data_IF_568783509637
#
_entry.id   IF_568783509637
#
_cell.length_a   1.000
_cell.length_b   1.000
_cell.length_c   1.000
_cell.angle_alpha   90.00
_cell.angle_beta   90.00
_cell.angle_gamma   90.00
#
_symmetry.space_group_name_H-M   'P 1'
#
loop_
_entity.id
_entity.type
_entity.pdbx_description
1 polymer ?
#
# COMPACT_ATOMS: atom_id res chain seq x y z
N UNK A 1 -20.66 6.33 9.81
CA UNK A 1 -19.51 5.68 8.79
C UNK A 1 -18.59 6.73 8.89
N UNK A 2 -17.53 6.59 8.77
CA UNK A 2 -15.93 7.50 9.12
C UNK A 2 -15.79 8.03 7.99
N UNK A 3 -15.71 7.49 6.31
CA UNK A 3 -15.49 7.72 5.22
C UNK A 3 -16.82 8.06 4.76
N UNK A 4 -17.83 8.63 5.17
CA UNK A 4 -19.23 8.53 4.81
C UNK A 4 -19.17 10.00 3.34
N UNK A 5 -19.37 9.78 2.12
CA UNK A 5 -19.08 9.96 0.87
C UNK A 5 -17.88 11.06 0.30
N UNK A 6 -16.64 10.13 1.41
CA UNK A 6 -15.13 10.66 0.78
C UNK A 6 -15.65 9.89 -0.50
N UNK A 7 -14.07 10.11 -1.53
CA UNK A 7 -13.93 9.26 -2.94
C UNK A 7 -12.37 9.22 -2.83
N UNK A 8 -11.75 8.07 -2.97
CA UNK A 8 -11.14 7.03 -2.64
C UNK A 8 -9.97 6.62 -3.47
N UNK A 9 -9.12 6.91 -4.29
CA UNK A 9 -8.36 5.81 -5.41
C UNK A 9 -7.77 5.19 -3.89
N UNK A 10 -7.38 3.73 -4.46
CA UNK A 10 -6.61 2.49 -4.22
C UNK A 10 -5.78 2.11 -5.32
N UNK A 11 -4.24 2.44 -5.06
CA UNK A 11 -3.33 1.46 -5.94
C UNK A 11 -3.36 0.01 -5.82
N UNK A 12 -3.33 -0.96 -6.39
CA UNK A 12 -3.21 -2.15 -5.59
C UNK A 12 -4.19 -2.85 -5.44
N UNK A 13 -5.63 -2.59 -6.23
CA UNK A 13 -6.35 -3.16 -5.24
C UNK A 13 -7.08 -4.21 -5.33
N UNK A 14 -6.27 -5.23 -6.64
CA UNK A 14 -6.78 -6.45 -6.80
C UNK A 14 -7.10 -7.67 -5.49
N UNK A 15 -6.10 -7.72 -4.69
CA UNK A 15 -6.01 -8.63 -3.95
C UNK A 15 -5.35 -8.72 -2.39
N UNK A 16 -4.98 -9.32 -1.63
CA UNK A 16 -4.60 -9.56 -0.57
C UNK A 16 -4.70 -7.99 0.11
N UNK A 17 -3.90 -7.10 0.43
CA UNK A 17 -4.08 -6.43 1.39
C UNK A 17 -4.55 -5.35 0.83
N UNK A 18 -4.61 -4.83 -0.23
CA UNK A 18 -5.54 -4.01 -1.40
C UNK A 18 -6.70 -4.29 -1.66
N UNK A 19 -6.98 -5.44 -1.98
CA UNK A 19 -8.50 -5.99 -1.65
C UNK A 19 -9.36 -5.85 -0.12
N UNK A 20 -8.68 -6.07 0.61
CA UNK A 20 -8.91 -5.93 2.45
C UNK A 20 -9.56 -4.46 2.23
N UNK A 21 -8.31 -3.71 1.79
CA UNK A 21 -8.09 -2.08 2.61
C UNK A 21 -9.39 -1.37 1.30
N UNK A 22 -9.75 -2.01 0.44
CA UNK A 22 -10.30 -1.29 -0.66
C UNK A 22 -12.11 -1.73 -0.22
N UNK A 23 -12.44 -3.21 0.28
CA UNK A 23 -13.49 -3.43 1.01
C UNK A 23 -14.05 -2.47 1.96
N UNK A 24 -12.67 -2.68 3.33
CA UNK A 24 -12.75 -1.47 4.79
C UNK A 24 -13.34 -0.31 4.43
N UNK A 25 -12.44 0.23 3.75
CA UNK A 25 -12.86 1.82 3.10
C UNK A 25 -14.18 1.88 2.72
N UNK A 26 -14.39 1.09 1.99
CA UNK A 26 -15.88 1.17 0.98
C UNK A 26 -16.94 0.52 2.61
N UNK A 27 -16.92 -0.22 3.43
CA UNK A 27 -17.91 -0.45 4.30
C UNK A 27 -17.67 0.77 5.36
N UNK A 28 -16.97 1.68 5.51
CA UNK A 28 -16.97 3.40 6.43
C UNK A 28 -17.19 3.99 5.09
N UNK A 29 -18.01 3.68 3.66
CA UNK A 29 -18.80 4.65 2.71
C UNK A 29 -18.17 5.14 2.23
N UNK A 30 -16.76 5.30 1.58
CA UNK A 30 -15.91 5.73 0.66
C UNK A 30 -16.89 4.78 -0.61
N UNK A 31 -16.23 6.03 -1.90
CA UNK A 31 -16.82 5.30 -3.11
C UNK A 31 -15.40 5.34 -3.63
N UNK A 32 -15.34 4.06 -4.52
CA UNK A 32 -13.58 3.57 -4.86
C UNK A 32 -13.29 3.97 -5.92
N UNK A 33 -12.38 4.58 -6.74
CA UNK A 33 -11.45 3.50 -8.14
C UNK A 33 -10.23 3.03 -7.49
N UNK A 34 -10.59 1.67 -7.82
CA UNK A 34 -9.76 0.51 -8.10
C UNK A 34 -8.97 0.37 -8.81
N UNK A 35 -7.75 0.58 -8.84
CA UNK A 35 -6.41 0.20 -9.74
C UNK A 35 -5.28 -0.56 -9.59
N UNK A 36 -5.23 -1.45 -10.56
CA UNK A 36 -3.93 -2.64 -10.67
C UNK A 36 -4.00 -2.80 -12.23
N UNK A 37 -2.95 -4.19 -12.88
CA UNK A 37 -3.23 -4.17 -14.22
C UNK A 37 -3.61 -5.44 -14.22
N UNK A 38 -4.17 -6.33 -13.27
CA UNK A 38 -5.62 -7.31 -13.54
C UNK A 38 -6.78 -6.80 -13.00
N UNK A 39 -7.50 -6.20 -14.21
CA UNK A 39 -8.76 -5.91 -14.32
C UNK A 39 -9.93 -7.04 -13.76
N UNK A 40 -9.49 -8.15 -14.31
CA UNK A 40 -10.38 -9.34 -13.55
C UNK A 40 -10.79 -9.52 -12.32
N UNK A 41 -9.52 -9.43 -11.44
CA UNK A 41 -9.18 -9.38 -10.49
C UNK A 41 -10.01 -7.96 -9.71
N UNK A 42 -9.75 -7.28 -10.32
CA UNK A 42 -10.57 -5.87 -9.70
C UNK A 42 -12.09 -5.60 -9.44
N UNK A 43 -12.51 -6.24 -10.86
CA UNK A 43 -13.71 -6.74 -10.80
C UNK A 43 -14.63 -7.26 -9.82
N UNK A 44 -13.67 -8.58 -9.57
CA UNK A 44 -14.62 -9.37 -8.25
C UNK A 44 -14.44 -8.28 -6.63
N UNK A 45 -13.19 -7.37 -6.41
CA UNK A 45 -13.25 -6.54 -5.71
C UNK A 45 -14.25 -5.55 -5.37
N UNK A 46 -14.55 -4.60 -7.17
CA UNK A 46 -15.26 -3.42 -6.95
C UNK A 46 -16.72 -4.51 -7.10
N UNK A 47 -17.28 -5.39 -7.34
CA UNK A 47 -18.42 -6.19 -6.83
C UNK A 47 -19.01 -6.58 -5.41
N UNK A 48 -17.97 -6.50 -5.21
CA UNK A 48 -18.25 -7.04 -3.12
C UNK A 48 -17.69 -5.27 -2.56
N UNK A 49 -17.90 -4.03 -3.41
CA UNK A 49 -17.74 -2.42 -2.71
C UNK A 49 -19.45 -2.00 -3.40
N UNK A 50 -19.41 -2.53 -4.78
CA UNK A 50 -20.92 -2.03 -5.27
C UNK A 50 -22.03 -2.78 -4.05
N UNK A 51 -21.46 -4.33 -3.77
CA UNK A 51 -22.68 -4.93 -2.67
C UNK A 51 -23.03 -4.07 -1.62
N UNK A 52 -22.17 -3.04 -1.19
CA UNK A 52 -22.46 -1.94 0.17
C UNK A 52 -22.77 -0.85 -0.54
N UNK A 53 -23.45 -0.68 -1.17
CA UNK A 53 -24.12 0.41 -2.17
C UNK A 53 -23.10 1.71 -2.38
N UNK A 54 -22.06 1.40 -2.62
CA UNK A 54 -20.68 2.51 -2.92
C UNK A 54 -20.33 2.45 -4.18
N UNK A 55 -20.07 3.38 -4.86
CA UNK A 55 -19.45 3.68 -6.32
C UNK A 55 -18.12 2.63 -6.13
N UNK A 56 -18.20 1.91 -7.39
CA UNK A 56 -16.83 1.38 -7.71
C UNK A 56 -16.51 1.38 -9.34
N UNK A 57 -15.21 1.52 -9.41
CA UNK A 57 -14.94 2.08 -11.01
C UNK A 57 -13.41 1.17 -10.86
N UNK A 58 -13.13 0.68 -11.88
CA UNK A 58 -12.26 -0.30 -12.22
C UNK A 58 -11.58 0.65 -13.16
N UNK A 59 -9.96 0.65 -12.73
CA UNK A 59 -8.75 0.81 -13.80
C UNK A 59 -7.96 0.55 -14.33
N UNK A 60 -7.41 -0.01 -15.23
CA UNK A 60 -6.37 -0.49 -15.57
C UNK A 60 -5.23 0.48 -15.32
N UNK A 61 -4.08 0.14 -14.62
CA UNK A 61 -2.82 1.18 -14.75
C UNK A 61 -1.78 0.37 -13.97
N UNK A 62 -0.52 0.67 -14.80
CA UNK A 62 0.32 0.23 -13.92
C UNK A 62 1.18 1.18 -13.62
N UNK A 63 1.38 1.30 -12.47
CA UNK A 63 1.56 2.58 -11.47
C UNK A 63 2.99 2.90 -11.38
N UNK A 64 4.35 2.52 -12.32
CA UNK A 64 5.31 2.52 -13.12
C UNK A 64 5.46 3.41 -14.31
N UNK A 65 3.98 3.21 -14.94
CA UNK A 65 3.49 4.31 -16.30
C UNK A 65 3.16 5.69 -15.85
N UNK A 66 3.81 6.89 -16.19
CA UNK A 66 3.39 8.34 -15.76
C UNK A 66 1.75 8.11 -16.38
N UNK A 67 1.84 7.94 -17.44
CA UNK A 67 0.92 8.61 -18.42
C UNK A 67 -0.49 7.76 -18.08
N UNK A 68 -0.13 6.52 -17.90
CA UNK A 68 -1.41 5.79 -17.10
C UNK A 68 -2.11 6.14 -15.61
N UNK A 69 -1.19 6.47 -15.00
CA UNK A 69 -1.39 7.25 -13.62
C UNK A 69 -1.88 8.55 -13.78
N UNK A 70 -1.63 9.33 -14.56
CA UNK A 70 -2.29 10.66 -15.19
C UNK A 70 -3.79 10.52 -15.74
N UNK A 71 -4.16 8.98 -16.68
CA UNK A 71 -5.11 8.74 -17.32
C UNK A 71 -6.17 8.49 -16.15
N UNK A 72 -5.31 7.34 -14.93
CA UNK A 72 -6.40 7.02 -14.02
C UNK A 72 -7.06 7.97 -12.98
N UNK A 73 -5.85 9.11 -12.70
CA UNK A 73 -6.49 10.34 -11.94
C UNK A 73 -7.45 11.68 -12.65
N UNK A 74 -7.53 11.43 -14.02
CA UNK A 74 -8.38 11.60 -15.01
C UNK A 74 -9.65 11.10 -14.71
N UNK A 75 -9.22 10.24 -14.70
CA UNK A 75 -10.88 8.89 -14.33
C UNK A 75 -11.48 9.03 -13.14
N UNK A 76 -10.71 9.31 -12.47
CA UNK A 76 -11.31 9.48 -10.81
C UNK A 76 -11.93 10.67 -11.03
N UNK A 77 -11.61 12.04 -11.09
CA UNK A 77 -11.85 13.72 -11.79
C UNK A 77 -12.72 13.43 -12.05
N UNK A 78 -13.23 12.35 -13.42
CA UNK A 78 -14.36 12.55 -13.68
C UNK A 78 -15.66 11.81 -13.10
N UNK A 79 -15.44 11.06 -12.46
CA UNK A 79 -16.64 10.17 -12.04
C UNK A 79 -16.81 10.54 -10.43
N UNK A 80 -15.95 11.25 -10.12
CA UNK A 80 -16.07 12.35 -8.43
C UNK A 80 -16.24 13.26 -8.55
N UNK A 81 -16.94 13.78 -9.67
CA UNK A 81 -17.21 15.18 -10.05
C UNK A 81 -16.00 16.54 -9.30
N UNK A 82 -14.88 16.15 -9.89
CA UNK A 82 -13.38 17.09 -9.53
C UNK A 82 -13.20 16.91 -8.16
N UNK A 83 -13.56 15.69 -6.77
CA UNK A 83 -13.53 15.20 -5.58
C UNK A 83 -12.76 13.93 -5.53
N UNK A 84 -11.39 13.98 -4.94
CA UNK A 84 -10.32 12.98 -4.57
C UNK A 84 -9.99 13.29 -3.18
N UNK A 85 -10.77 12.79 -2.06
CA UNK A 85 -10.04 12.97 -0.80
C UNK A 85 -9.24 12.01 -0.01
N UNK A 86 -9.30 10.87 -0.73
CA UNK A 86 -8.14 9.92 0.36
C UNK A 86 -7.71 9.31 -1.30
N UNK A 87 -6.06 9.00 -0.86
CA UNK A 87 -4.97 7.78 -1.92
C UNK A 87 -4.27 7.02 -1.14
N UNK A 88 -4.91 5.67 -1.24
CA UNK A 88 -3.39 4.67 -0.76
C UNK A 88 -2.94 3.95 -1.87
N UNK A 89 -1.39 4.18 -1.78
CA UNK A 89 -0.67 3.18 -2.28
C UNK A 89 -0.10 2.09 -2.34
N UNK A 90 -1.03 0.77 -2.27
CA UNK A 90 -0.20 -0.23 -2.06
C UNK A 90 -0.09 -0.86 -3.08
N UNK A 91 0.02 -0.67 -4.46
CA UNK A 91 0.85 -1.16 -5.58
C UNK A 91 2.32 -1.58 -4.85
N UNK A 92 3.07 -2.92 -5.65
CA UNK A 92 4.42 -2.63 -5.07
C UNK A 92 4.78 -4.32 -5.16
N UNK A 93 6.09 -4.62 -5.02
CA UNK A 93 6.30 -5.92 -5.68
C UNK A 93 7.70 -6.14 -4.62
N UNK A 94 7.69 -7.49 -4.69
CA UNK A 94 8.88 -8.08 -3.56
C UNK A 94 10.29 -8.11 -3.86
N UNK A 95 10.26 -8.36 -5.19
CA UNK A 95 11.76 -8.29 -5.86
C UNK A 95 12.45 -10.01 -5.59
N UNK A 96 13.54 -9.66 -5.75
CA UNK A 96 14.43 -10.84 -4.88
C UNK A 96 14.30 -11.48 -3.93
N UNK A 97 14.35 -12.95 -3.39
CA UNK A 97 14.02 -13.40 -2.10
C UNK A 97 15.39 -14.42 -1.92
N UNK A 98 15.83 -14.27 -0.17
CA UNK A 98 17.11 -15.17 -0.18
C UNK A 98 18.23 -15.06 -1.38
N UNK A 99 18.15 -13.66 -2.01
CA UNK A 99 19.22 -13.32 -2.39
C UNK A 99 21.05 -12.31 -2.21
N UNK A 100 21.80 -12.60 -1.94
CA UNK A 100 22.52 -12.39 -1.49
C UNK A 100 22.67 -10.30 -2.56
N UNK A 101 23.13 -9.74 -1.81
CA UNK A 101 23.84 -8.35 -2.65
C UNK A 101 24.62 -8.79 -4.06
N UNK A 102 25.40 -9.38 -3.88
CA UNK A 102 26.83 -8.99 -5.43
C UNK A 102 25.42 -10.04 -6.23
N UNK A 103 24.75 -10.92 -6.20
CA UNK A 103 23.57 -11.62 -6.83
C UNK A 103 22.83 -11.28 -7.12
N UNK A 104 22.19 -10.25 -6.72
CA UNK A 104 20.69 -9.42 -7.56
C UNK A 104 20.91 -8.51 -8.65
N UNK A 105 20.75 -9.14 -9.76
CA UNK A 105 20.93 -8.23 -11.21
C UNK A 105 20.36 -6.80 -11.01
N UNK A 106 20.95 -6.17 -11.77
CA UNK A 106 20.75 -4.80 -11.67
C UNK A 106 19.26 -4.36 -12.10
N UNK A 107 18.91 -4.86 -13.47
CA UNK A 107 17.24 -4.86 -13.92
C UNK A 107 16.52 -5.46 -12.62
N UNK A 108 16.53 -6.49 -11.66
CA UNK A 108 15.67 -6.93 -11.03
C UNK A 108 15.65 -5.80 -9.62
N UNK A 109 16.92 -5.24 -8.96
CA UNK A 109 16.96 -4.21 -8.36
C UNK A 109 16.37 -2.59 -9.00
N UNK A 110 16.42 -2.18 -10.35
CA UNK A 110 15.94 -1.12 -10.79
C UNK A 110 14.31 -1.23 -10.84
N UNK A 111 13.66 -2.61 -11.63
CA UNK A 111 12.41 -3.18 -11.06
C UNK A 111 11.61 -2.74 -9.90
N UNK A 112 12.13 -3.12 -8.82
CA UNK A 112 12.00 -3.11 -7.56
C UNK A 112 11.76 -1.49 -7.46
N UNK A 113 12.72 -0.79 -7.35
CA UNK A 113 12.65 0.95 -7.30
C UNK A 113 11.53 1.72 -8.20
N UNK A 114 11.54 0.73 -9.50
CA UNK A 114 10.46 1.77 -10.21
C UNK A 114 9.40 1.43 -9.45
N UNK A 115 8.80 0.07 -9.21
CA UNK A 115 7.72 -0.43 -8.58
C UNK A 115 6.95 -0.05 -7.34
N UNK A 116 8.21 -0.06 -6.55
CA UNK A 116 7.57 0.44 -5.18
C UNK A 116 7.87 1.90 -5.34
N UNK A 117 8.91 2.20 -5.55
CA UNK A 117 9.45 4.18 -5.15
C UNK A 117 8.94 4.88 -6.29
N UNK A 118 8.86 4.65 -7.35
CA UNK A 118 8.39 5.80 -8.65
C UNK A 118 6.85 5.59 -8.13
N UNK A 119 6.79 4.00 -8.45
CA UNK A 119 4.78 3.77 -8.42
C UNK A 119 4.24 4.14 -6.84
N UNK A 120 4.96 4.66 -5.74
CA UNK A 120 4.15 5.06 -4.71
C UNK A 120 4.16 6.90 -5.17
N UNK A 121 5.79 7.83 -5.76
CA UNK A 121 5.46 8.68 -6.20
C UNK A 121 4.73 9.30 -7.38
N UNK A 122 4.14 8.64 -8.24
CA UNK A 122 3.29 9.00 -9.73
C UNK A 122 2.20 9.63 -9.04
N UNK A 123 1.27 8.62 -8.11
CA UNK A 123 -0.46 8.66 -7.85
C UNK A 123 0.04 10.20 -6.69
N UNK A 124 1.22 10.33 -5.78
CA UNK A 124 1.02 11.68 -5.48
C UNK A 124 1.17 12.69 -5.88
N UNK A 125 1.73 12.90 -7.10
CA UNK A 125 2.22 13.76 -8.01
C UNK A 125 0.72 14.23 -8.70
N UNK A 126 0.28 13.51 -9.56
CA UNK A 126 -0.87 13.70 -9.80
C UNK A 126 -2.05 14.07 -8.94
N UNK A 127 -2.59 13.33 -7.77
CA UNK A 127 -3.13 13.24 -7.07
C UNK A 127 -3.00 14.91 -6.31
N UNK A 128 -2.31 15.57 -5.57
CA UNK A 128 -2.08 16.57 -5.29
C UNK A 128 -2.15 17.51 -5.81
N UNK A 129 -2.64 18.15 -6.96
CA UNK A 129 -2.74 19.47 -7.05
C UNK A 129 -4.47 19.79 -6.86
N UNK A 130 -5.43 18.35 -6.77
CA UNK A 130 -6.61 18.11 -6.80
C UNK A 130 -6.88 18.19 -5.32
N UNK A 131 -6.27 17.65 -4.07
CA UNK A 131 -6.00 17.81 -2.79
C UNK A 131 -5.74 19.45 -2.46
N UNK A 132 -4.78 19.97 -2.84
CA UNK A 132 -4.60 21.43 -2.79
C UNK A 132 -5.60 22.23 -2.70
N UNK A 133 -5.76 22.41 -3.97
CA UNK A 133 -7.40 22.77 -4.00
C UNK A 133 -8.13 22.71 -3.62
N UNK A 134 -8.95 21.49 -3.22
CA UNK A 134 -9.48 21.24 -2.13
C UNK A 134 -9.29 21.59 -0.65
N UNK A 135 -8.15 22.01 -0.46
CA UNK A 135 -7.43 22.49 1.07
C UNK A 135 -7.47 21.39 2.09
N UNK A 136 -7.62 19.86 1.39
CA UNK A 136 -8.09 18.58 1.76
C UNK A 136 -7.38 17.72 1.86
N UNK A 137 -6.81 16.65 1.91
CA UNK A 137 -6.66 15.11 1.68
C UNK A 137 -5.99 14.78 2.86
N UNK A 138 -6.14 13.01 2.31
CA UNK A 138 -5.41 11.90 2.97
C UNK A 138 -4.61 11.23 2.04
N UNK A 139 -3.02 11.18 2.27
CA UNK A 139 -2.75 10.24 1.77
C UNK A 139 -2.02 9.04 2.46
N UNK A 140 -2.22 7.73 2.42
CA UNK A 140 -1.99 6.40 2.94
C UNK A 140 -0.80 6.14 1.81
N UNK A 141 0.77 5.57 2.23
CA UNK A 141 1.46 4.82 1.73
C UNK A 141 1.61 3.52 2.10
N UNK A 142 1.54 2.27 1.44
CA UNK A 142 1.91 1.17 2.34
C UNK A 142 3.44 0.70 2.24
N UNK A 143 4.11 1.23 3.24
CA UNK A 143 5.78 0.94 4.06
C UNK A 143 5.78 -0.73 3.86
N UNK A 144 6.52 -0.72 4.89
CA UNK A 144 6.83 -2.09 5.06
C UNK A 144 7.53 -1.87 6.57
N UNK A 145 8.08 -3.34 7.26
CA UNK A 145 9.14 -2.60 8.31
C UNK A 145 10.25 -3.05 7.68
N UNK A 146 10.41 -3.35 6.37
CA UNK A 146 11.78 -3.12 5.49
C UNK A 146 12.29 -2.25 5.35
N UNK A 147 11.63 -0.72 5.91
CA UNK A 147 11.74 0.61 5.79
C UNK A 147 12.16 0.99 6.89
N UNK A 148 11.80 0.23 7.83
CA UNK A 148 12.02 0.45 9.77
C UNK A 148 13.14 0.18 9.89
N UNK A 149 13.63 -1.11 9.57
CA UNK A 149 15.15 -2.06 9.63
C UNK A 149 15.43 -2.38 8.48
N UNK A 150 16.85 -2.55 8.50
CA UNK A 150 17.91 -3.81 7.48
C UNK A 150 16.95 -5.02 7.64
N UNK A 151 16.97 -5.88 6.42
CA UNK A 151 16.74 -7.28 6.53
C UNK A 151 17.20 -7.83 5.26
N UNK A 152 18.81 -9.01 6.02
CA UNK A 152 19.55 -9.53 5.01
C UNK A 152 19.10 -9.97 3.99
N UNK A 153 19.86 -10.34 2.91
CA UNK A 153 18.95 -11.08 1.51
C UNK A 153 17.68 -10.19 1.22
N UNK A 154 17.60 -9.06 1.20
CA UNK A 154 16.66 -8.21 0.79
C UNK A 154 16.60 -6.77 0.42
N UNK A 155 18.12 -6.50 -0.17
CA UNK A 155 18.65 -5.34 -0.57
C UNK A 155 17.59 -4.45 -1.34
N UNK A 156 17.18 -4.96 -2.41
CA UNK A 156 16.27 -3.75 -3.24
C UNK A 156 15.13 -3.74 -2.76
N UNK A 157 14.59 -5.02 -2.17
CA UNK A 157 13.18 -4.55 -1.62
C UNK A 157 13.46 -3.38 -0.19
N UNK A 158 13.97 -3.96 0.57
CA UNK A 158 14.41 -2.86 1.58
C UNK A 158 14.82 -1.30 1.38
N UNK A 159 15.65 -0.80 0.04
CA UNK A 159 15.93 0.09 -0.14
C UNK A 159 14.35 0.87 -0.94
N UNK A 160 13.65 0.40 -1.43
CA UNK A 160 12.44 0.65 -1.90
C UNK A 160 11.71 0.99 -0.72
N UNK A 161 11.36 0.40 0.46
CA UNK A 161 11.09 0.96 1.41
C UNK A 161 11.10 2.01 2.21
N UNK A 162 12.52 2.07 2.22
CA UNK A 162 12.97 3.11 2.86
C UNK A 162 12.26 4.81 2.15
N UNK A 163 12.90 4.64 0.93
CA UNK A 163 12.49 5.25 -0.01
C UNK A 163 10.93 5.97 0.20
N UNK A 164 10.26 4.97 0.14
CA UNK A 164 8.90 5.31 0.61
C UNK A 164 8.60 6.44 1.85
N UNK A 165 9.16 5.63 3.33
CA UNK A 165 9.42 6.42 4.12
C UNK A 165 9.99 7.99 3.84
N UNK A 166 11.20 8.17 3.36
CA UNK A 166 11.18 9.45 2.73
C UNK A 166 10.45 10.37 2.02
N UNK A 167 9.95 9.70 1.33
CA UNK A 167 8.82 10.37 0.06
C UNK A 167 7.20 10.52 1.33
N UNK A 168 7.24 9.68 2.07
CA UNK A 168 5.62 10.31 3.09
C UNK A 168 6.48 11.40 3.85
N UNK A 169 7.59 11.35 4.95
CA UNK A 169 7.92 12.41 5.59
C UNK A 169 7.98 13.89 4.68
N UNK A 170 8.84 13.94 3.40
CA UNK A 170 8.95 15.07 2.54
C UNK A 170 7.60 15.48 2.14
N UNK A 171 6.82 14.73 1.70
CA UNK A 171 5.50 14.98 1.18
C UNK A 171 4.33 15.53 2.21
N UNK A 172 4.58 15.30 3.57
CA UNK A 172 4.25 15.18 4.97
C UNK A 172 4.51 17.35 5.14
N UNK A 173 5.50 17.45 4.99
CA UNK A 173 5.97 18.59 4.85
C UNK A 173 5.54 19.74 4.16
N UNK A 174 5.49 19.24 2.72
CA UNK A 174 5.14 19.99 1.22
C UNK A 174 3.72 20.18 1.51
N UNK A 175 2.40 19.62 1.85
CA UNK A 175 1.52 19.39 1.71
C UNK A 175 0.42 19.80 3.13
N UNK A 176 1.20 20.03 4.39
CA UNK A 176 0.46 20.11 5.47
C UNK A 176 -0.13 21.34 5.45
N UNK A 177 0.68 22.43 5.05
CA UNK A 177 -0.13 23.84 4.65
C UNK A 177 -1.34 23.87 4.52
N UNK A 178 -1.94 22.85 3.17
CA UNK A 178 -2.82 22.63 2.65
C UNK A 178 -3.75 21.59 3.27
N UNK A 179 -3.38 21.43 4.63
CA UNK A 179 -4.31 20.57 5.37
C UNK A 179 -4.57 19.32 4.80
N UNK A 180 -3.50 18.60 4.55
CA UNK A 180 -3.28 17.21 3.77
C UNK A 180 -2.55 16.52 4.77
N UNK A 181 -2.99 15.25 5.15
CA UNK A 181 -1.97 14.75 5.97
C UNK A 181 -1.62 13.04 5.09
N UNK A 182 -0.22 12.83 4.94
CA UNK A 182 0.48 12.08 4.36
C UNK A 182 1.33 10.90 5.36
N UNK A 183 1.06 10.01 5.51
CA UNK A 183 1.40 9.02 6.44
C UNK A 183 1.82 7.39 5.51
N UNK A 184 2.42 7.12 6.41
CA UNK A 184 2.93 5.38 5.99
C UNK A 184 2.11 4.30 7.12
N UNK A 185 1.35 3.15 6.62
CA UNK A 185 1.06 2.41 7.45
C UNK A 185 2.30 0.80 6.92
N UNK A 186 3.02 0.37 7.92
CA UNK A 186 4.41 -0.21 8.10
C UNK A 186 3.86 -1.81 8.26
N UNK A 187 3.47 -2.77 7.36
CA UNK A 187 3.14 -4.08 7.63
C UNK A 187 4.01 -4.81 7.93
N UNK A 188 3.88 -5.73 9.13
CA UNK A 188 5.31 -7.27 9.28
C UNK A 188 5.27 -7.50 8.13
N UNK A 189 4.91 -9.10 8.00
CA UNK A 189 4.35 -10.55 7.36
C UNK A 189 2.80 -10.43 7.60
N UNK A 190 2.60 -10.51 6.45
CA UNK A 190 1.05 -10.06 6.33
C UNK A 190 0.57 -11.66 5.91
N UNK A 191 -0.57 -12.45 6.41
CA UNK A 191 -1.00 -13.62 5.42
C UNK A 191 -2.00 -13.33 4.02
N UNK A 192 -1.01 -14.00 3.20
CA UNK A 192 -1.52 -13.32 1.48
C UNK A 192 -0.83 -14.30 0.95
N UNK A 193 -1.13 -14.65 -0.61
CA UNK A 193 -0.91 -15.27 -1.08
C UNK A 193 0.61 -15.00 -1.55
N UNK A 194 1.24 -13.93 -1.49
CA UNK A 194 2.90 -13.40 -1.66
C UNK A 194 3.55 -13.71 -0.39
N UNK A 195 2.68 -14.25 1.02
CA UNK A 195 3.54 -14.89 2.20
C UNK A 195 3.99 -16.49 1.63
N UNK A 196 3.25 -16.83 0.99
CA UNK A 196 3.14 -17.83 1.02
C UNK A 196 4.46 -18.56 -0.07
N UNK A 197 4.46 -17.41 -0.74
CA UNK A 197 5.67 -17.63 -1.94
C UNK A 197 6.74 -17.23 -1.20
N UNK A 198 6.84 -16.41 -0.35
CA UNK A 198 8.12 -16.29 0.50
C UNK A 198 8.37 -17.25 1.18
N UNK A 199 7.03 -17.69 2.08
CA UNK A 199 7.44 -18.81 2.80
C UNK A 199 8.50 -20.37 1.93
N UNK A 200 7.73 -20.67 1.06
CA UNK A 200 8.41 -21.50 -0.22
C UNK A 200 9.64 -21.30 -0.50
N UNK A 201 10.04 -19.74 -1.18
CA UNK A 201 11.45 -19.61 -1.56
C UNK A 201 12.43 -19.54 -0.28
N UNK A 202 12.09 -19.07 0.89
CA UNK A 202 12.67 -19.48 2.10
C UNK A 202 13.18 -20.99 2.32
N UNK A 203 11.99 -21.46 1.85
CA UNK A 203 12.31 -23.07 2.81
C UNK A 203 13.52 -23.72 2.09
N UNK A 204 13.16 -23.66 0.38
CA UNK A 204 14.12 -24.21 -0.67
C UNK A 204 14.89 -24.33 -0.52
N UNK A 205 15.56 -22.68 -0.35
CA UNK A 205 17.19 -22.06 0.10
C UNK A 205 17.53 -22.56 1.07
N UNK A 206 16.83 -22.94 2.65
CA UNK A 206 17.06 -23.30 3.62
C UNK A 206 17.26 -25.17 3.96
N UNK A 207 16.58 -25.95 2.97
CA UNK A 207 16.41 -27.11 3.33
C UNK A 207 15.04 -27.14 4.14
N UNK A 208 14.53 -26.02 4.60
CA UNK A 208 13.62 -26.31 5.81
C UNK A 208 11.80 -26.43 5.11
N UNK A 209 10.86 -26.74 6.09
CA UNK A 209 9.61 -27.16 5.51
C UNK A 209 8.82 -25.48 5.27
N UNK A 210 8.02 -25.32 4.64
CA UNK A 210 6.87 -24.05 4.68
C UNK A 210 6.52 -23.79 5.92
N UNK A 211 6.04 -24.78 6.91
CA UNK A 211 5.77 -24.95 8.10
C UNK A 211 6.71 -24.48 9.00
N UNK A 212 7.98 -24.72 9.24
CA UNK A 212 9.33 -24.04 9.74
C UNK A 212 9.57 -22.58 9.56
N UNK A 213 8.99 -22.26 8.07
CA UNK A 213 9.49 -20.94 7.65
C UNK A 213 7.87 -20.13 8.47
N UNK A 214 6.85 -20.46 8.70
CA UNK A 214 6.00 -19.85 8.94
C UNK A 214 6.30 -19.57 10.62
N UNK A 215 6.35 -20.84 11.13
CA UNK A 215 6.70 -20.71 12.51
C UNK A 215 7.81 -19.87 13.29
N UNK A 216 9.01 -19.85 12.17
CA UNK A 216 10.18 -19.29 12.74
C UNK A 216 9.65 -17.21 12.59
N UNK A 217 8.72 -16.88 11.65
CA UNK A 217 7.86 -15.74 11.79
C UNK A 217 7.10 -15.29 12.74
N UNK A 218 5.83 -16.36 12.87
CA UNK A 218 5.30 -16.22 14.57
C UNK A 218 6.07 -15.96 15.79
N UNK A 219 7.00 -17.11 15.78
CA UNK A 219 8.05 -16.87 16.66
C UNK A 219 9.00 -15.69 17.18
N UNK A 220 8.75 -15.13 16.16
CA UNK A 220 9.88 -13.57 15.74
C UNK A 220 8.98 -12.12 16.59
N UNK A 221 7.79 -12.59 16.50
CA UNK A 221 6.64 -11.69 16.29
C UNK A 221 5.84 -11.23 18.00
N UNK A 222 6.10 -10.75 18.83
CA UNK A 222 6.08 -10.41 20.19
C UNK A 222 4.69 -10.88 20.64
N UNK A 223 3.68 -10.76 19.90
CA UNK A 223 1.97 -11.23 19.72
C UNK A 223 2.47 -12.93 19.12
N UNK A 224 3.02 -13.54 19.15
CA UNK A 224 3.15 -14.86 18.66
C UNK A 224 1.86 -15.15 17.30
N UNK A 225 1.49 -14.25 16.53
CA UNK A 225 0.87 -14.15 15.34
C UNK A 225 1.24 -13.53 14.62
N UNK A 226 1.00 -13.92 13.37
CA UNK A 226 1.41 -12.96 11.77
C UNK A 226 -0.02 -12.04 11.71
N UNK A 227 0.63 -10.88 10.44
CA UNK A 227 -0.32 -9.62 11.02
C UNK A 227 -1.46 -10.64 9.56
N UNK A 228 -2.85 -10.13 9.97
CA UNK A 228 -3.91 -10.32 8.69
C UNK A 228 -4.13 -9.17 7.78
N UNK A 229 -4.40 -9.32 6.74
CA UNK A 229 -5.27 -8.05 5.65
C UNK A 229 -5.91 -7.21 6.44
N UNK A 230 -6.63 -7.72 7.03
CA UNK A 230 -7.44 -7.14 7.76
C UNK A 230 -7.19 -5.96 8.98
N UNK A 231 -6.12 -6.37 9.96
CA UNK A 231 -5.38 -5.64 10.36
C UNK A 231 -4.23 -4.50 9.69
N UNK A 232 -3.84 -4.47 8.75
CA UNK A 232 -3.72 -3.15 8.22
C UNK A 232 -4.60 -2.64 7.19
N UNK A 233 -5.96 -2.91 6.78
CA UNK A 233 -6.74 -2.22 6.77
C UNK A 233 -6.82 -1.64 7.36
N UNK A 234 -7.18 -1.49 8.61
CA UNK A 234 -8.11 -0.92 10.17
C UNK A 234 -7.01 0.12 10.27
N UNK A 235 -5.44 -0.05 9.94
CA UNK A 235 -4.73 0.95 10.06
C UNK A 235 -5.00 2.30 9.70
N UNK A 236 -5.02 1.34 7.80
CA UNK A 236 -4.90 2.43 6.79
C UNK A 236 -6.37 3.15 7.11
N UNK A 237 -7.61 2.82 7.61
CA UNK A 237 -8.90 3.49 7.30
C UNK A 237 -8.22 4.70 8.73
N UNK A 238 -7.82 3.98 9.86
CA UNK A 238 -7.78 5.14 10.75
C UNK A 238 -6.85 6.01 10.12
N UNK A 239 -5.62 6.09 9.76
CA UNK A 239 -5.16 6.86 8.67
C UNK A 239 -5.69 7.69 7.70
N UNK A 240 -6.50 7.39 6.80
CA UNK A 240 -7.39 7.74 6.29
C UNK A 240 -8.48 8.61 6.51
N UNK A 241 -9.28 8.46 7.75
CA UNK A 241 -10.34 9.18 8.36
C UNK A 241 -9.97 10.01 9.02
N UNK A 242 -10.63 10.78 10.24
CA UNK A 242 -10.76 12.21 10.74
C UNK A 242 -10.03 12.13 12.18
N UNK A 243 -10.06 10.79 12.44
CA UNK A 243 -9.42 10.38 13.48
C UNK A 243 -8.11 10.72 13.77
N UNK A 244 -7.25 10.66 12.84
CA UNK A 244 -5.65 10.80 12.27
C UNK A 244 -5.93 12.88 12.08
N UNK A 245 -6.52 12.90 12.15
CA UNK A 245 -6.49 15.12 11.71
C UNK A 245 -5.07 15.31 11.61
N UNK A 246 -4.41 15.45 13.29
CA UNK A 246 -3.33 15.88 13.43
C UNK A 246 -1.89 14.77 13.48
N UNK A 247 -2.47 13.84 12.63
CA UNK A 247 -1.27 12.60 12.49
C UNK A 247 -0.94 13.04 10.66
N UNK A 248 0.46 13.33 10.82
CA UNK A 248 1.00 13.06 9.00
C UNK A 248 2.54 13.33 9.81
N UNK A 249 3.67 12.77 8.57
CA UNK A 249 5.05 12.42 8.33
C UNK A 249 4.90 11.19 9.13
N UNK A 250 4.68 10.27 9.55
CA UNK A 250 4.20 9.16 10.70
C UNK A 250 4.38 8.22 9.46
N UNK A 251 4.90 7.04 10.48
CA UNK A 251 5.35 5.46 10.07
C UNK A 251 4.40 4.58 11.03
N UNK A 252 3.43 3.69 10.90
CA UNK A 252 2.57 3.42 11.75
C UNK A 252 3.12 1.94 11.50
N UNK A 253 3.62 1.24 11.85
CA UNK A 253 3.64 -0.51 12.56
C UNK A 253 2.28 -1.21 12.92
N UNK A 254 2.59 -2.45 11.66
CA UNK A 254 1.36 -3.15 12.08
C UNK A 254 2.07 -4.52 11.89
N UNK A 255 2.68 -4.97 12.64
CA UNK A 255 3.58 -6.03 12.39
C UNK A 255 3.43 -7.07 13.73
N UNK A 256 2.97 -7.01 14.80
CA UNK A 256 3.22 -8.05 15.82
C UNK A 256 3.86 -7.77 16.88
N UNK A 257 4.53 -6.50 17.09
CA UNK A 257 5.73 -6.23 17.72
C UNK A 257 6.93 -7.09 17.24
N UNK A 258 7.25 -7.44 15.55
CA UNK A 258 8.27 -7.43 15.07
C UNK A 258 9.48 -6.84 14.83
N UNK A 259 9.30 -5.62 15.21
CA UNK A 259 10.42 -4.70 15.16
C UNK A 259 10.23 -3.53 16.29
N UNK A 260 10.31 -4.57 17.35
CA UNK A 260 10.42 -3.39 18.72
C UNK A 260 11.82 -3.95 19.55
#
# INVERSE_FOLDING_TARGET
MKLDNRKAIVTGAAKGMGAAITTTLAQEGADIVLTARDTAALEEVAAQVRLLDRAAHVVACDVTNEEQVRDMVAHALRVFDNQIDILVNVAGVTGPIETPVQDIAVEEFTDVIMANQRGTFLPIKHVAPTMIAQNSGKIVNIGGTSGLRGYPMRTSYSASKWAVRGITRTVALELGKYNINVNAVCPGIVETPRMSKLCEAKAKVRGWTVEQVYDEYVQEMALKRVTTPQDVANAVLFMASDDSRNITGQELAVDGGWDV
#
